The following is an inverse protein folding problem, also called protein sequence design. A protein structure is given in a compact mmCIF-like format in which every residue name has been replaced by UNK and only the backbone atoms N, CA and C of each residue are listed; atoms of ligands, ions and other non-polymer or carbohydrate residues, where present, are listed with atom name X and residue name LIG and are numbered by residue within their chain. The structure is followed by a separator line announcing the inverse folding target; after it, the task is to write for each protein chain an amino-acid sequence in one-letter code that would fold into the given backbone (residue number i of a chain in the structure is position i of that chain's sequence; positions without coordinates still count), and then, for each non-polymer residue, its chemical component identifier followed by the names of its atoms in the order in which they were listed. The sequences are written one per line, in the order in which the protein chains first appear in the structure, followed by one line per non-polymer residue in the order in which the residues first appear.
data_IF_355335491005
#
_entry.id   IF_355335491005
#
_cell.length_a   1.000
_cell.length_b   1.000
_cell.length_c   1.000
_cell.angle_alpha   90.00
_cell.angle_beta   90.00
_cell.angle_gamma   90.00
#
_symmetry.space_group_name_H-M   'P 1'
#
loop_
_entity.id
_entity.type
_entity.pdbx_description
1 polymer ?
#
# COMPACT_ATOMS: atom_id res chain seq x y z
N UNK A 1 -40.28 17.43 -23.07
CA UNK A 1 -39.80 17.10 -22.32
C UNK A 1 -38.71 16.33 -22.75
N UNK A 2 -38.62 14.94 -23.88
CA UNK A 2 -36.98 14.55 -23.84
C UNK A 2 -35.48 15.61 -24.17
N UNK A 3 -36.12 16.74 -25.54
CA UNK A 3 -35.33 17.76 -25.12
C UNK A 3 -34.33 18.18 -24.23
N UNK A 4 -35.27 18.34 -22.86
CA UNK A 4 -34.60 19.13 -21.61
C UNK A 4 -33.82 18.13 -20.62
N UNK A 5 -34.45 16.21 -21.00
CA UNK A 5 -33.17 15.77 -20.35
C UNK A 5 -31.63 15.90 -21.28
N UNK A 6 -32.04 15.72 -22.22
CA UNK A 6 -30.64 15.50 -22.73
C UNK A 6 -29.51 16.92 -22.40
N UNK A 7 -30.59 18.28 -22.92
CA UNK A 7 -29.82 19.52 -22.41
C UNK A 7 -29.13 19.26 -20.77
N UNK A 8 -29.69 18.35 -19.67
CA UNK A 8 -29.60 18.44 -18.13
C UNK A 8 -28.55 17.26 -18.38
N UNK A 9 -28.38 16.28 -19.12
CA UNK A 9 -27.27 15.22 -19.53
C UNK A 9 -25.84 15.61 -19.79
N UNK A 10 -25.90 17.09 -20.69
CA UNK A 10 -24.54 17.57 -20.86
C UNK A 10 -24.06 18.38 -20.33
N UNK A 11 -24.78 18.76 -19.60
CA UNK A 11 -24.56 20.00 -18.44
C UNK A 11 -23.66 19.15 -17.46
N UNK A 12 -24.40 17.98 -16.92
CA UNK A 12 -23.38 17.36 -15.94
C UNK A 12 -22.31 16.65 -16.69
N UNK A 13 -22.27 15.88 -17.64
CA UNK A 13 -20.92 15.81 -18.15
C UNK A 13 -19.76 16.69 -18.70
N UNK A 14 -20.35 18.03 -18.90
CA UNK A 14 -19.36 19.51 -19.36
C UNK A 14 -19.08 19.88 -17.82
N UNK A 15 -19.83 19.82 -16.67
CA UNK A 15 -19.48 20.19 -15.14
C UNK A 15 -17.98 19.23 -14.81
N UNK A 16 -18.35 18.08 -14.99
CA UNK A 16 -16.83 16.95 -13.83
C UNK A 16 -15.64 17.18 -15.23
N UNK A 17 -15.92 17.59 -16.52
CA UNK A 17 -14.99 17.96 -17.55
C UNK A 17 -14.32 19.60 -17.23
N UNK A 18 -14.90 20.37 -16.44
CA UNK A 18 -14.42 21.61 -16.48
C UNK A 18 -13.80 21.27 -14.91
N UNK A 19 -14.13 20.72 -14.12
CA UNK A 19 -13.62 20.85 -12.82
C UNK A 19 -12.18 19.91 -12.78
N UNK A 20 -12.34 19.00 -13.54
CA UNK A 20 -10.64 18.21 -13.98
C UNK A 20 -10.06 19.08 -14.68
N UNK A 21 -10.09 19.78 -15.40
CA UNK A 21 -9.55 20.73 -16.13
C UNK A 21 -9.13 21.94 -15.54
N UNK A 22 -9.47 22.07 -14.75
CA UNK A 22 -9.42 23.33 -13.51
C UNK A 22 -8.36 23.07 -12.56
N UNK A 23 -8.63 21.74 -12.10
CA UNK A 23 -7.91 21.49 -10.81
C UNK A 23 -6.20 20.87 -11.44
N UNK A 24 -6.31 19.98 -12.87
CA UNK A 24 -4.97 19.54 -13.55
C UNK A 24 -4.10 20.80 -13.71
N UNK A 25 -4.69 22.26 -14.58
CA UNK A 25 -4.08 23.13 -14.73
C UNK A 25 -3.70 24.17 -13.37
N UNK A 26 -4.30 24.18 -12.44
CA UNK A 26 -4.00 24.79 -11.01
C UNK A 26 -2.49 24.02 -10.60
N UNK A 27 -2.91 22.64 -10.80
CA UNK A 27 -1.23 22.25 -10.32
C UNK A 27 -0.30 22.32 -11.56
N UNK A 28 -0.56 22.46 -12.95
CA UNK A 28 0.92 22.47 -13.59
C UNK A 28 0.94 23.76 -14.14
N UNK A 29 0.08 24.84 -13.60
CA UNK A 29 0.37 26.73 -13.76
C UNK A 29 1.00 26.80 -12.77
N UNK A 30 1.22 26.18 -11.19
CA UNK A 30 1.79 26.58 -9.86
C UNK A 30 3.22 26.21 -9.61
N UNK A 31 3.50 24.96 -10.38
CA UNK A 31 5.31 24.92 -11.53
C UNK A 31 6.01 24.40 -9.98
N UNK A 32 5.73 25.03 -8.85
CA UNK A 32 6.37 25.12 -7.75
C UNK A 32 5.46 24.38 -6.14
N UNK A 33 4.95 23.15 -6.64
CA UNK A 33 4.30 22.52 -5.11
C UNK A 33 5.52 22.31 -4.66
N UNK A 34 5.86 23.47 -3.77
CA UNK A 34 6.53 22.87 -2.62
C UNK A 34 6.13 21.78 -1.87
N UNK A 35 6.68 20.94 -2.19
CA UNK A 35 6.49 19.32 -1.64
C UNK A 35 7.27 19.41 -0.06
N UNK A 36 7.23 20.65 0.60
CA UNK A 36 8.40 20.83 1.80
C UNK A 36 7.15 20.70 3.18
N UNK A 37 6.18 20.52 3.04
CA UNK A 37 5.25 20.36 4.61
C UNK A 37 3.51 20.31 4.04
N UNK A 38 3.65 19.09 4.68
CA UNK A 38 1.89 19.23 5.07
C UNK A 38 2.03 19.39 6.29
N UNK A 39 1.01 20.62 6.61
CA UNK A 39 0.87 20.86 8.03
C UNK A 39 -0.59 20.34 7.76
N UNK A 40 -0.39 19.75 9.51
CA UNK A 40 -1.54 19.05 9.77
C UNK A 40 -1.92 19.82 11.30
N UNK A 41 -2.52 20.81 11.64
CA UNK A 41 -3.12 22.22 12.64
C UNK A 41 -2.62 21.37 13.99
N UNK A 42 -1.70 21.85 14.27
CA UNK A 42 -0.85 21.83 15.79
C UNK A 42 0.33 20.65 15.71
N UNK A 43 0.70 19.82 14.28
CA UNK A 43 1.69 19.21 14.07
C UNK A 43 2.56 19.56 12.85
N UNK A 44 3.83 19.40 12.94
CA UNK A 44 4.79 19.66 11.81
C UNK A 44 5.38 18.13 10.96
N UNK A 45 4.96 17.78 10.24
CA UNK A 45 5.99 16.28 9.53
C UNK A 45 6.61 17.05 8.16
N UNK A 46 7.58 16.21 8.91
CA UNK A 46 8.68 16.59 7.77
C UNK A 46 8.68 15.76 6.52
N UNK A 47 7.81 14.67 6.28
CA UNK A 47 8.17 13.69 5.46
C UNK A 47 9.31 13.02 5.23
N UNK A 48 9.39 12.35 4.29
CA UNK A 48 10.56 11.55 3.99
C UNK A 48 12.10 11.11 4.32
N UNK A 49 12.33 13.00 3.98
CA UNK A 49 13.25 13.42 3.68
C UNK A 49 13.73 13.61 5.75
N UNK A 50 12.93 13.98 6.07
CA UNK A 50 12.94 14.26 7.34
C UNK A 50 13.15 12.89 8.42
N UNK A 51 12.71 11.73 7.71
CA UNK A 51 12.41 10.28 8.47
C UNK A 51 14.06 10.10 8.11
N UNK A 52 14.70 10.34 7.20
CA UNK A 52 16.22 9.74 6.50
C UNK A 52 17.07 10.46 7.51
N UNK A 53 16.98 11.82 7.96
CA UNK A 53 17.98 12.20 9.11
C UNK A 53 18.64 11.86 9.64
N UNK A 54 17.82 11.22 10.94
CA UNK A 54 18.83 10.12 11.84
C UNK A 54 19.70 9.46 11.83
N UNK A 55 20.08 8.97 10.48
CA UNK A 55 21.31 8.47 10.33
C UNK A 55 20.89 6.88 10.39
N UNK A 56 19.94 6.74 10.57
CA UNK A 56 19.17 5.37 10.17
C UNK A 56 18.59 4.92 9.06
N UNK A 57 18.20 3.98 8.68
CA UNK A 57 17.75 2.65 7.44
C UNK A 57 16.14 3.24 7.59
N UNK A 58 15.32 4.03 7.32
CA UNK A 58 14.30 4.13 6.60
C UNK A 58 13.47 2.66 6.52
N UNK A 59 12.65 2.55 7.32
CA UNK A 59 11.47 1.49 6.46
C UNK A 59 10.91 1.85 5.89
N UNK A 60 10.43 1.78 5.03
CA UNK A 60 8.63 2.02 4.64
C UNK A 60 8.25 1.08 3.92
N UNK A 61 6.84 0.57 4.56
CA UNK A 61 6.26 -0.57 3.97
C UNK A 61 4.83 0.38 2.94
N UNK A 62 4.67 -0.25 2.23
CA UNK A 62 3.35 0.11 0.85
C UNK A 62 2.32 -1.07 1.17
N UNK A 63 1.06 -0.44 1.31
CA UNK A 63 0.33 -1.35 1.33
C UNK A 63 -0.60 -1.11 0.19
N UNK A 64 -1.35 -1.28 -0.94
CA UNK A 64 -1.89 -1.89 -2.02
C UNK A 64 -3.57 -1.35 -1.67
N UNK A 65 -4.64 -0.66 -2.16
CA UNK A 65 -6.00 -0.57 -2.09
C UNK A 65 -6.46 -1.69 -3.15
N UNK A 66 -8.07 -1.32 -3.19
CA UNK A 66 -8.87 -2.24 -4.05
C UNK A 66 -8.42 -2.63 -5.38
N UNK A 67 -8.43 -3.64 -6.13
CA UNK A 67 -7.87 -4.47 -7.63
C UNK A 67 -7.06 -5.35 -7.72
N UNK A 68 -6.98 -6.15 -8.76
CA UNK A 68 -5.88 -7.20 -8.91
C UNK A 68 -4.50 -5.63 -8.99
N UNK A 69 -3.20 -6.40 -8.18
CA UNK A 69 -2.20 -5.39 -8.51
C UNK A 69 -1.16 -6.76 -8.32
N UNK A 70 0.01 -6.46 -8.80
CA UNK A 70 1.01 -7.37 -8.71
C UNK A 70 2.49 -6.68 -8.61
N UNK A 71 3.16 -7.67 -7.90
CA UNK A 71 4.83 -6.96 -7.37
C UNK A 71 5.09 -6.25 -8.52
N UNK A 72 5.69 -4.91 -8.31
CA UNK A 72 5.96 -3.83 -8.81
C UNK A 72 5.23 -2.84 -8.75
N UNK A 73 4.27 -2.89 -8.32
CA UNK A 73 2.74 -1.87 -9.22
C UNK A 73 3.06 -0.28 -8.12
N UNK A 74 4.25 -0.28 -7.39
CA UNK A 74 4.86 0.92 -7.02
C UNK A 74 6.02 1.43 -7.58
N UNK A 75 6.61 0.70 -8.33
CA UNK A 75 7.76 1.31 -8.83
C UNK A 75 7.81 2.56 -9.14
N UNK A 76 6.85 3.27 -9.96
CA UNK A 76 6.41 4.69 -10.19
C UNK A 76 6.69 5.49 -9.01
N UNK A 77 6.25 5.50 -7.89
CA UNK A 77 6.24 5.75 -6.42
C UNK A 77 7.85 5.97 -6.29
N UNK A 78 7.96 5.02 -6.27
CA UNK A 78 9.56 4.59 -5.94
C UNK A 78 10.51 5.43 -6.56
N UNK A 79 10.68 5.35 -7.82
CA UNK A 79 11.24 6.07 -8.55
C UNK A 79 10.85 7.63 -8.34
N UNK A 80 9.85 8.68 -8.87
CA UNK A 80 9.88 9.44 -8.18
C UNK A 80 10.04 10.34 -6.55
N UNK A 81 10.07 9.00 -5.85
CA UNK A 81 10.17 9.77 -4.62
C UNK A 81 11.87 9.28 -4.44
N UNK A 82 12.46 8.51 -4.81
CA UNK A 82 14.12 8.23 -5.14
C UNK A 82 14.21 9.38 -5.71
N UNK A 83 13.97 9.78 -6.67
CA UNK A 83 14.76 11.26 -7.44
C UNK A 83 14.72 12.19 -7.04
N UNK A 84 13.21 12.71 -6.26
CA UNK A 84 13.26 13.50 -5.42
C UNK A 84 13.87 14.04 -4.49
N UNK A 85 14.64 13.08 -3.69
CA UNK A 85 15.36 12.64 -2.28
C UNK A 85 16.76 12.36 -2.37
N UNK A 86 17.45 12.17 -4.16
CA UNK A 86 18.51 12.01 -4.99
C UNK A 86 19.14 10.59 -4.20
N UNK A 87 18.06 9.58 -4.88
CA UNK A 87 18.83 8.02 -4.26
C UNK A 87 19.14 7.48 -5.49
N UNK A 88 19.49 6.36 -5.44
CA UNK A 88 20.14 5.35 -6.55
C UNK A 88 19.78 4.28 -5.95
N UNK A 89 18.92 3.12 -6.54
CA UNK A 89 18.77 1.61 -6.31
C UNK A 89 20.28 1.14 -6.02
N UNK A 90 20.54 0.48 -5.15
CA UNK A 90 21.83 -0.26 -4.85
C UNK A 90 21.77 -1.43 -4.82
N UNK A 91 20.50 -2.02 -4.62
CA UNK A 91 20.44 -3.48 -5.21
C UNK A 91 20.15 -3.30 -7.14
N UNK A 92 20.90 -4.15 -7.65
CA UNK A 92 19.91 -3.98 -9.25
C UNK A 92 19.10 -5.14 -8.77
N UNK A 93 18.96 -6.16 -8.41
CA UNK A 93 17.37 -6.68 -8.33
C UNK A 93 16.77 -6.79 -7.13
N UNK A 94 15.27 -6.20 -6.94
CA UNK A 94 14.65 -6.11 -5.79
C UNK A 94 14.38 -8.09 -5.24
N UNK A 95 14.42 -7.81 -4.08
CA UNK A 95 14.15 -9.69 -3.30
C UNK A 95 12.66 -9.42 -3.20
N UNK A 96 12.33 -10.95 -3.39
CA UNK A 96 11.03 -10.97 -3.50
C UNK A 96 10.36 -12.42 -2.48
N UNK A 97 9.42 -12.22 -1.40
CA UNK A 97 9.31 -13.32 -0.32
C UNK A 97 8.06 -13.39 -0.69
N UNK A 98 7.73 -15.02 -1.02
CA UNK A 98 6.32 -15.49 -1.15
C UNK A 98 5.70 -15.57 0.57
N UNK A 99 4.57 -14.75 1.08
CA UNK A 99 4.30 -14.86 1.90
C UNK A 99 3.34 -16.18 2.07
N UNK A 100 4.00 -16.59 3.63
CA UNK A 100 2.62 -18.29 4.04
C UNK A 100 1.99 -17.46 5.18
N UNK A 101 1.08 -18.18 5.10
CA UNK A 101 0.55 -18.09 6.53
C UNK A 101 1.19 -19.34 7.75
N UNK A 102 1.22 -18.06 8.98
CA UNK A 102 1.91 -18.67 9.84
C UNK A 102 1.21 -20.30 9.95
N UNK A 103 -0.23 -20.03 10.41
CA UNK A 103 -0.99 -21.43 10.49
C UNK A 103 -0.63 -23.01 10.33
N UNK A 104 -0.41 -23.14 8.64
CA UNK A 104 0.05 -24.03 8.25
C UNK A 104 1.01 -24.03 7.57
N UNK A 105 2.00 -22.90 7.07
CA UNK A 105 3.07 -22.99 6.70
C UNK A 105 3.33 -22.88 5.03
N UNK A 106 2.08 -23.33 4.44
CA UNK A 106 1.81 -23.67 3.34
C UNK A 106 1.06 -22.78 2.07
N UNK A 107 0.09 -22.01 3.20
CA UNK A 107 -1.31 -21.29 1.99
C UNK A 107 -0.20 -19.57 1.92
N UNK A 108 -0.10 -19.55 0.66
CA UNK A 108 0.15 -18.27 -0.32
C UNK A 108 -0.85 -17.16 0.62
N UNK A 109 -0.25 -16.04 1.18
CA UNK A 109 -0.95 -14.86 1.52
C UNK A 109 -0.57 -13.93 0.96
N UNK A 110 0.47 -13.81 0.44
CA UNK A 110 0.61 -12.66 -0.35
C UNK A 110 2.81 -12.57 -0.81
N UNK A 111 2.80 -11.10 -2.02
CA UNK A 111 4.29 -11.44 -2.08
C UNK A 111 4.91 -10.03 -1.16
N UNK A 112 5.97 -10.27 -0.68
CA UNK A 112 6.56 -9.03 -0.20
C UNK A 112 7.59 -8.67 -0.95
N UNK A 113 7.95 -7.55 -1.79
CA UNK A 113 9.07 -7.27 -2.71
C UNK A 113 9.60 -6.36 -1.90
N UNK A 114 11.39 -6.08 -1.64
CA UNK A 114 11.97 -5.54 -0.93
C UNK A 114 12.86 -4.37 -1.99
N UNK A 115 12.69 -3.29 -1.78
CA UNK A 115 13.67 -2.72 -2.69
C UNK A 115 14.83 -1.58 -1.52
N UNK A 116 16.43 -2.14 -1.84
CA UNK A 116 16.97 -1.02 -1.92
C UNK A 116 17.46 0.05 -2.08
N UNK A 117 17.44 1.22 -1.39
CA UNK A 117 18.23 2.54 -2.09
C UNK A 117 18.87 3.26 -0.82
N UNK A 118 20.04 3.61 -1.73
CA UNK A 118 20.70 4.50 -1.09
C UNK A 118 21.53 5.82 -1.69
N UNK A 119 21.62 6.92 -1.11
CA UNK A 119 22.30 8.18 -1.10
C UNK A 119 23.38 8.15 -1.07
N UNK A 120 24.58 7.92 -1.96
CA UNK A 120 25.65 7.85 -1.65
C UNK A 120 26.55 9.19 -0.92
N UNK A 121 25.98 10.10 -1.34
CA UNK A 121 26.45 11.85 -1.10
C UNK A 121 26.29 12.08 0.30
N UNK A 122 24.63 11.77 0.66
CA UNK A 122 24.13 12.00 2.14
C UNK A 122 24.75 10.54 3.57
N UNK A 123 24.99 9.55 2.71
CA UNK A 123 24.78 8.59 3.23
C UNK A 123 23.18 8.23 3.88
N UNK A 124 22.52 8.75 3.35
CA UNK A 124 20.64 8.56 3.64
C UNK A 124 20.89 6.89 2.49
N UNK A 125 19.46 6.00 3.60
CA UNK A 125 19.49 4.55 2.89
C UNK A 125 18.00 4.71 3.48
N UNK A 126 17.12 3.74 2.40
CA UNK A 126 15.97 3.15 2.65
C UNK A 126 15.60 1.44 2.29
N UNK A 127 14.95 1.02 3.01
CA UNK A 127 14.31 -0.20 2.46
C UNK A 127 12.56 -0.03 2.30
N UNK A 128 12.54 -0.09 1.08
CA UNK A 128 10.98 -0.19 0.54
C UNK A 128 10.11 -1.32 0.34
N UNK A 129 9.28 -1.76 1.51
CA UNK A 129 8.64 -3.05 1.48
C UNK A 129 7.18 -2.96 0.54
N UNK A 130 7.12 -3.32 -0.34
CA UNK A 130 5.84 -3.73 -0.94
C UNK A 130 4.88 -4.65 -0.59
N UNK A 131 4.05 -4.65 -0.48
CA UNK A 131 3.07 -6.10 -0.49
C UNK A 131 1.59 -6.27 -0.86
N UNK A 132 1.70 -6.91 -1.67
CA UNK A 132 0.90 -7.56 -2.63
C UNK A 132 0.02 -8.48 -2.10
N UNK A 133 -0.64 -8.35 -1.84
CA UNK A 133 -1.84 -9.02 -0.92
C UNK A 133 -3.54 -9.38 -2.15
N UNK A 134 -2.92 -9.23 -2.88
CA UNK A 134 -4.59 -9.17 -3.78
C UNK A 134 -4.92 -10.67 -4.54
N UNK A 135 -4.02 -11.32 -4.26
CA UNK A 135 -3.82 -12.83 -5.04
C UNK A 135 -4.90 -13.40 -4.08
N UNK A 136 -5.02 -13.48 -2.73
CA UNK A 136 -6.30 -14.05 -1.87
C UNK A 136 -7.50 -14.32 -2.27
N UNK A 137 -7.89 -12.92 -2.99
CA UNK A 137 -9.28 -12.51 -3.14
C UNK A 137 -9.80 -12.79 -4.84
N UNK A 138 -8.84 -13.09 -5.77
CA UNK A 138 -8.03 -13.62 -7.10
C UNK A 138 -9.51 -14.62 -7.24
N UNK A 139 -9.59 -15.71 -6.61
CA UNK A 139 -10.18 -17.01 -6.85
C UNK A 139 -12.24 -16.21 -6.18
N UNK A 140 -12.71 -15.51 -5.79
CA UNK A 140 -13.69 -15.06 -5.35
C UNK A 140 -13.91 -13.84 -6.87
N UNK A 141 -13.14 -12.84 -7.24
CA UNK A 141 -13.03 -12.18 -8.25
C UNK A 141 -13.24 -12.77 -9.73
N UNK A 142 -13.13 -14.06 -9.90
CA UNK A 142 -13.13 -15.20 -11.10
C UNK A 142 -14.80 -15.47 -10.73
N UNK A 143 -15.32 -15.90 -9.82
CA UNK A 143 -16.39 -16.42 -9.68
C UNK A 143 -17.41 -15.30 -10.06
N UNK A 144 -17.03 -13.96 -10.11
CA UNK A 144 -17.84 -12.77 -10.03
C UNK A 144 -17.74 -12.85 -11.83
N UNK A 145 -16.59 -12.81 -12.19
CA UNK A 145 -16.02 -12.35 -13.66
C UNK A 145 -16.31 -13.43 -14.53
N UNK A 146 -17.56 -14.29 -14.30
CA UNK A 146 -17.44 -15.65 -14.82
C UNK A 146 -18.11 -15.17 -16.35
N UNK A 147 -19.09 -14.08 -16.10
CA UNK A 147 -19.95 -13.72 -17.71
C UNK A 147 -19.38 -12.03 -17.96
N UNK A 148 -18.08 -12.17 -17.89
CA UNK A 148 -17.15 -11.31 -18.67
C UNK A 148 -16.69 -11.77 -20.03
N UNK A 149 -16.44 -13.19 -20.31
CA UNK A 149 -16.81 -14.10 -21.47
C UNK A 149 -16.99 -13.67 -22.62
N UNK A 150 -16.48 -13.72 -23.69
CA UNK A 150 -16.70 -13.31 -24.81
C UNK A 150 -18.40 -13.10 -25.35
N UNK A 151 -18.54 -14.88 -25.19
CA UNK A 151 -19.91 -15.03 -25.20
C UNK A 151 -21.26 -14.00 -24.70
N UNK A 152 -20.92 -13.36 -23.74
CA UNK A 152 -21.84 -12.85 -22.79
C UNK A 152 -21.40 -11.38 -23.04
N UNK A 153 -20.07 -10.79 -23.56
CA UNK A 153 -19.25 -9.11 -23.25
C UNK A 153 -20.06 -9.00 -24.67
N UNK A 154 -20.10 -9.90 -25.84
CA UNK A 154 -20.67 -9.42 -26.88
C UNK A 154 -21.85 -8.64 -27.16
N UNK A 155 -22.45 -9.00 -26.33
CA UNK A 155 -24.26 -8.40 -26.31
C UNK A 155 -23.75 -6.66 -24.85
N UNK A 156 -22.81 -6.79 -24.64
CA UNK A 156 -22.81 -5.16 -23.85
C UNK A 156 -22.30 -4.53 -24.74
N UNK A 157 -22.99 -2.88 -24.29
CA UNK A 157 -22.47 -1.46 -25.08
C UNK A 157 -20.73 -1.70 -24.33
N UNK A 158 -20.21 -1.48 -25.07
CA UNK A 158 -18.66 -0.92 -24.42
C UNK A 158 -18.39 -0.38 -23.27
N UNK A 159 -19.38 0.85 -23.23
CA UNK A 159 -19.02 1.44 -21.72
C UNK A 159 -19.32 0.58 -20.80
N UNK A 160 -20.46 -0.02 -20.85
CA UNK A 160 -21.03 -1.39 -20.14
C UNK A 160 -20.57 -2.51 -19.84
N UNK A 161 -19.05 -2.77 -20.35
CA UNK A 161 -18.74 -4.06 -20.64
C UNK A 161 -17.20 -3.43 -19.63
N UNK A 162 -16.79 -2.05 -19.93
CA UNK A 162 -15.51 -1.43 -18.93
C UNK A 162 -15.81 -1.47 -17.28
N UNK A 163 -17.09 -0.90 -16.90
CA UNK A 163 -17.84 -0.69 -15.95
C UNK A 163 -17.52 -2.00 -15.36
N UNK A 164 -18.37 -3.23 -16.04
CA UNK A 164 -18.28 -4.26 -15.06
C UNK A 164 -17.19 -4.84 -14.92
N UNK A 165 -16.18 -4.53 -15.59
CA UNK A 165 -14.58 -5.28 -15.53
C UNK A 165 -14.13 -4.72 -14.13
N UNK A 166 -14.35 -3.13 -14.32
CA UNK A 166 -13.87 -2.06 -13.01
C UNK A 166 -14.79 -2.77 -11.68
N UNK A 167 -16.18 -3.25 -11.61
CA UNK A 167 -16.27 -3.17 -10.91
C UNK A 167 -15.85 -4.98 -10.23
N UNK A 168 -16.41 -6.12 -10.72
CA UNK A 168 -15.79 -7.52 -10.76
C UNK A 168 -14.08 -6.98 -10.22
N UNK A 169 -13.31 -6.90 -10.69
CA UNK A 169 -12.03 -6.73 -9.90
C UNK A 169 -11.82 -5.44 -8.79
N UNK A 170 -12.73 -4.68 -8.23
CA UNK A 170 -12.54 -3.80 -7.53
C UNK A 170 -13.72 -4.50 -6.29
N UNK A 171 -14.89 -3.97 -6.39
CA UNK A 171 -16.00 -4.25 -5.37
C UNK A 171 -15.97 -5.87 -4.49
N UNK A 172 -15.32 -6.66 -5.21
CA UNK A 172 -15.10 -7.81 -4.07
C UNK A 172 -14.12 -7.72 -2.60
N UNK A 173 -13.33 -6.93 -3.26
CA UNK A 173 -12.12 -6.69 -2.17
C UNK A 173 -12.72 -6.36 -1.01
N UNK A 174 -13.56 -5.32 -0.77
CA UNK A 174 -13.96 -4.77 0.61
C UNK A 174 -14.76 -5.47 1.21
N UNK A 175 -15.81 -6.07 0.77
CA UNK A 175 -16.51 -7.52 0.48
C UNK A 175 -16.13 -8.92 1.32
N UNK A 176 -15.47 -9.04 0.55
CA UNK A 176 -14.44 -10.15 0.98
C UNK A 176 -13.83 -9.84 2.49
N UNK A 177 -13.34 -8.70 2.68
CA UNK A 177 -12.06 -8.70 3.80
C UNK A 177 -12.98 -8.55 4.70
N UNK A 178 -14.42 -7.86 4.81
CA UNK A 178 -15.37 -8.12 5.57
C UNK A 178 -16.09 -9.02 6.28
N UNK A 179 -15.65 -10.44 5.62
CA UNK A 179 -16.45 -11.86 5.71
C UNK A 179 -15.76 -12.71 5.75
N UNK A 180 -15.20 -13.15 4.28
CA UNK A 180 -14.39 -13.98 4.27
C UNK A 180 -12.53 -14.39 4.00
N UNK A 181 -12.13 -13.41 4.22
CA UNK A 181 -10.53 -13.31 4.02
C UNK A 181 -10.13 -12.43 4.83
N UNK A 182 -10.74 -12.07 6.08
CA UNK A 182 -10.21 -11.23 6.38
C UNK A 182 -8.91 -11.50 7.31
N UNK A 183 -9.13 -12.58 7.98
CA UNK A 183 -7.60 -13.11 8.72
C UNK A 183 -6.26 -13.62 7.62
N UNK A 184 -6.82 -13.94 6.63
CA UNK A 184 -5.44 -14.17 5.69
C UNK A 184 -4.81 -12.95 5.13
N UNK A 185 -5.80 -11.64 5.37
CA UNK A 185 -5.33 -10.42 4.56
C UNK A 185 -4.32 -9.87 5.96
N UNK A 186 -5.45 -9.79 6.87
CA UNK A 186 -4.48 -9.60 8.07
C UNK A 186 -3.21 -9.87 8.53
N UNK A 187 -3.05 -11.52 8.18
CA UNK A 187 -2.16 -12.61 8.11
C UNK A 187 -0.84 -11.76 7.61
N UNK A 188 -1.32 -11.36 5.97
CA UNK A 188 -0.27 -10.68 5.08
C UNK A 188 0.24 -9.54 5.52
N UNK A 189 -0.59 -8.50 6.17
CA UNK A 189 -0.12 -7.45 7.04
C UNK A 189 1.14 -7.75 7.92
N UNK A 190 0.54 -8.92 9.19
CA UNK A 190 1.62 -9.08 9.99
C UNK A 190 2.89 -9.94 9.69
N UNK A 191 2.55 -10.81 8.35
CA UNK A 191 4.07 -11.57 7.92
C UNK A 191 4.84 -10.07 7.33
N UNK A 192 3.95 -8.93 6.57
CA UNK A 192 5.11 -8.01 6.26
C UNK A 192 5.49 -7.10 7.20
N UNK A 193 4.89 -7.34 7.89
CA UNK A 193 5.64 -6.03 9.15
C UNK A 193 6.56 -6.99 10.18
N UNK A 194 6.06 -8.32 10.18
CA UNK A 194 7.53 -9.32 10.87
C UNK A 194 9.03 -9.19 10.49
N UNK A 195 8.65 -9.23 8.53
CA UNK A 195 9.65 -8.96 7.96
C UNK A 195 10.58 -7.74 7.75
N UNK A 196 9.59 -6.78 7.77
CA UNK A 196 10.12 -5.15 7.81
C UNK A 196 10.86 -5.04 9.14
N UNK A 197 10.38 -5.41 10.26
CA UNK A 197 11.28 -6.01 11.58
C UNK A 197 12.34 -6.43 11.93
N UNK A 198 12.07 -7.49 11.33
CA UNK A 198 13.26 -8.60 11.92
C UNK A 198 14.48 -8.35 11.10
N UNK A 199 14.59 -7.76 9.83
CA UNK A 199 15.09 -7.58 9.20
C UNK A 199 15.81 -6.32 7.66
N UNK A 200 17.61 -6.88 8.30
CA UNK A 200 18.04 -5.81 7.35
C UNK A 200 18.10 -6.44 5.76
N UNK A 201 18.49 -5.69 4.98
CA UNK A 201 18.54 -6.32 3.28
C UNK A 201 19.01 -7.56 3.16
N UNK A 202 20.26 -8.06 3.78
CA UNK A 202 20.57 -9.03 3.83
C UNK A 202 20.16 -9.94 4.25
N UNK A 203 19.66 -9.93 5.34
CA UNK A 203 18.94 -11.09 6.06
C UNK A 203 17.07 -11.45 5.19
N UNK A 204 16.89 -10.33 4.07
CA UNK A 204 15.50 -10.80 3.82
C UNK A 204 15.71 -12.15 2.65
N UNK A 205 14.91 -13.03 2.54
CA UNK A 205 14.99 -14.32 1.68
C UNK A 205 14.88 -13.76 0.19
N UNK A 206 14.88 -14.12 -0.99
CA UNK A 206 14.81 -13.97 -2.27
C UNK A 206 14.23 -14.84 -2.88
N UNK A 207 13.34 -15.04 -3.29
CA UNK A 207 12.88 -15.79 -4.31
C UNK A 207 12.27 -17.18 -3.43
N UNK A 208 12.20 -17.18 -2.37
CA UNK A 208 11.50 -18.01 -1.66
C UNK A 208 10.21 -18.26 -0.88
N UNK A 209 9.50 -19.01 -0.52
CA UNK A 209 8.26 -18.77 0.18
C UNK A 209 9.10 -19.01 1.92
N UNK A 210 8.33 -18.43 2.79
CA UNK A 210 8.70 -17.97 3.95
C UNK A 210 7.54 -17.93 5.11
N UNK A 211 7.87 -18.37 6.42
CA UNK A 211 7.29 -17.75 7.25
C UNK A 211 7.98 -16.74 8.23
N UNK A 212 7.66 -15.39 8.26
CA UNK A 212 8.88 -14.78 9.53
C UNK A 212 7.52 -15.06 10.66
N UNK A 213 8.72 -15.13 11.46
CA UNK A 213 7.93 -15.38 13.10
C UNK A 213 9.42 -14.27 13.86
N UNK A 214 8.45 -13.43 14.93
CA UNK A 214 9.30 -12.80 15.91
C UNK A 214 8.82 -12.97 17.74
N UNK A 215 9.40 -13.17 18.18
CA UNK A 215 8.83 -12.84 20.05
C UNK A 215 8.47 -11.93 20.18
N UNK A 216 7.30 -11.54 21.05
CA UNK A 216 7.00 -9.96 21.47
C UNK A 216 7.96 -9.40 21.86
N UNK A 217 8.93 -9.67 22.80
CA UNK A 217 10.04 -8.99 23.02
C UNK A 217 11.02 -8.46 21.65
N UNK A 218 11.35 -8.87 20.54
CA UNK A 218 11.56 -8.86 19.30
C UNK A 218 11.14 -7.16 18.79
N UNK A 219 9.44 -8.01 18.33
CA UNK A 219 8.82 -7.18 18.33
C UNK A 219 8.72 -5.75 18.58
N UNK A 220 8.61 -5.91 20.10
CA UNK A 220 8.90 -4.17 20.59
C UNK A 220 10.13 -3.68 20.54
N UNK A 221 11.50 -4.52 20.75
CA UNK A 221 12.57 -3.75 20.14
C UNK A 221 12.57 -3.29 18.82
N UNK A 222 12.03 -4.33 18.22
CA UNK A 222 12.19 -3.96 16.51
C UNK A 222 11.26 -1.98 16.02
N UNK A 223 9.62 -2.28 16.84
CA UNK A 223 9.32 -1.27 16.45
C UNK A 223 9.59 0.44 17.37
N UNK A 224 10.29 -0.40 18.78
CA UNK A 224 11.18 1.15 19.08
C UNK A 224 12.22 1.56 18.77
N UNK A 225 13.22 0.52 17.78
CA UNK A 225 14.54 0.95 17.50
C UNK A 225 14.91 1.42 16.53
N UNK A 226 13.50 1.08 15.62
CA UNK A 226 13.78 1.60 13.94
C UNK A 226 12.74 2.86 13.45
N UNK A 227 12.84 3.47 12.43
CA UNK A 227 12.63 4.43 12.00
C UNK A 227 11.61 3.65 10.53
N UNK A 228 10.68 3.65 11.04
CA UNK A 228 9.34 2.92 10.24
C UNK A 228 8.47 3.71 9.84
N UNK A 229 7.71 3.84 8.24
CA UNK A 229 7.04 4.96 7.95
C UNK A 229 6.23 3.84 7.36
N UNK A 230 4.78 3.94 6.97
CA UNK A 230 4.12 3.58 6.09
C UNK A 230 3.47 4.14 5.03
N UNK A 231 2.84 3.62 3.91
CA UNK A 231 2.43 4.33 2.93
C UNK A 231 1.27 3.79 2.44
N UNK A 232 -0.11 3.90 2.86
CA UNK A 232 -1.28 2.65 2.09
C UNK A 232 -2.31 3.91 0.59
N UNK A 233 -2.82 2.89 0.30
CA UNK A 233 -4.07 3.50 -0.58
C UNK A 233 -4.96 3.11 -0.45
N UNK A 234 -6.32 3.57 -0.36
CA UNK A 234 -7.71 3.40 0.10
C UNK A 234 -8.08 1.79 1.31
N UNK A 235 -8.51 0.69 0.75
CA UNK A 235 -8.68 -0.60 1.18
C UNK A 235 -6.87 -1.17 2.28
N UNK A 236 -5.96 -0.63 1.71
CA UNK A 236 -4.96 -1.09 2.01
C UNK A 236 -4.25 -0.16 3.61
N UNK A 237 -5.06 0.72 3.73
CA UNK A 237 -5.53 2.02 4.62
C UNK A 237 -5.79 1.18 5.95
N UNK A 238 -6.63 0.64 6.09
CA UNK A 238 -7.64 -0.58 6.77
C UNK A 238 -6.58 -1.71 6.94
N UNK A 239 -6.48 -2.24 6.19
CA UNK A 239 -5.51 -3.45 6.01
C UNK A 239 -4.45 -2.93 7.30
N UNK A 240 -3.84 -2.28 7.08
CA UNK A 240 -2.61 -1.35 7.90
C UNK A 240 -3.29 -1.08 9.42
N UNK A 241 -4.46 -0.48 9.40
CA UNK A 241 -4.55 -0.26 10.84
C UNK A 241 -5.33 -1.46 11.21
N UNK A 242 -5.60 -2.72 11.15
CA UNK A 242 -6.36 -3.63 11.41
C UNK A 242 -4.88 -4.81 11.83
N UNK A 243 -4.26 -4.11 11.23
CA UNK A 243 -2.61 -4.79 11.64
C UNK A 243 -1.86 -4.50 12.90
N UNK A 244 -2.16 -3.10 12.48
CA UNK A 244 -0.83 -2.32 13.40
C UNK A 244 -2.04 -2.65 14.94
N UNK A 245 -3.12 -3.14 14.97
CA UNK A 245 -4.36 -2.90 16.33
C UNK A 245 -3.73 -4.69 16.88
N UNK A 246 -3.85 -5.42 16.09
CA UNK A 246 -3.68 -7.02 16.44
C UNK A 246 -2.39 -7.04 16.94
N UNK A 247 -1.49 -6.23 16.06
CA UNK A 247 0.24 -6.49 17.07
C UNK A 247 0.03 -5.37 18.36
N UNK A 248 -0.73 -5.04 18.65
CA UNK A 248 -0.73 -3.94 19.76
C UNK A 248 -1.67 -4.18 20.51
N UNK A 249 -2.59 -5.83 20.14
CA UNK A 249 -3.07 -6.47 21.22
C UNK A 249 -2.11 -7.54 21.78
N UNK A 250 -1.63 -7.96 20.99
CA UNK A 250 -0.48 -9.30 20.84
C UNK A 250 0.59 -8.62 22.51
N UNK A 251 0.85 -7.96 21.84
CA UNK A 251 2.39 -7.22 22.49
C UNK A 251 1.62 -6.62 24.03
N UNK A 252 0.57 -5.95 24.12
CA UNK A 252 -0.31 -6.09 25.62
C UNK A 252 -0.42 -6.88 26.41
N UNK A 253 -0.91 -8.19 25.35
CA UNK A 253 -1.42 -9.40 26.52
C UNK A 253 -0.24 -9.70 26.90
N UNK A 254 1.10 -9.84 26.28
CA UNK A 254 2.13 -10.06 27.23
C UNK A 254 2.99 -8.66 28.05
N UNK A 255 2.66 -7.47 27.80
CA UNK A 255 3.63 -7.24 28.56
C UNK A 255 2.46 -6.08 29.56
N UNK A 256 0.95 -5.44 29.39
CA UNK A 256 0.63 -4.44 29.80
C UNK A 256 0.96 -3.73 29.50
N UNK A 257 1.65 -3.51 28.47
CA UNK A 257 2.42 -2.10 28.15
C UNK A 257 1.75 -1.04 26.31
N UNK A 258 0.44 -0.94 26.61
CA UNK A 258 -0.23 -0.75 25.35
C UNK A 258 0.24 0.84 25.30
N UNK A 259 0.73 1.24 26.20
CA UNK A 259 0.83 2.77 25.79
C UNK A 259 2.38 3.53 25.35
N UNK A 260 3.41 2.03 24.57
CA UNK A 260 4.28 2.82 24.05
C UNK A 260 4.31 2.64 22.71
N UNK A 261 3.39 1.72 22.13
CA UNK A 261 3.53 1.39 20.78
C UNK A 261 2.72 2.08 19.96
N UNK A 262 1.77 3.29 20.24
CA UNK A 262 1.09 4.93 19.49
C UNK A 262 2.40 5.68 19.51
N UNK A 263 3.40 5.56 20.29
CA UNK A 263 4.50 6.58 19.68
C UNK A 263 5.70 6.37 18.79
N UNK A 264 5.60 5.18 18.50
CA UNK A 264 6.54 4.45 17.53
C UNK A 264 6.50 4.99 15.99
N UNK A 265 4.80 4.88 16.04
CA UNK A 265 4.67 4.79 14.43
C UNK A 265 4.11 6.35 13.78
N UNK A 266 4.33 6.74 13.32
CA UNK A 266 4.11 8.26 12.12
C UNK A 266 3.44 7.56 10.91
N UNK A 267 1.75 8.29 10.72
CA UNK A 267 1.60 8.14 9.56
C UNK A 267 1.80 8.98 8.73
N UNK A 268 2.13 8.51 7.58
CA UNK A 268 1.63 9.44 5.85
C UNK A 268 0.84 8.96 5.26
N UNK A 269 -0.58 9.82 4.66
CA UNK A 269 -1.52 9.43 3.92
C UNK A 269 -0.94 9.92 2.84
N UNK A 270 -0.49 9.38 1.91
CA UNK A 270 -0.23 10.05 0.44
C UNK A 270 -1.46 9.28 -0.70
N UNK A 271 -2.36 10.46 -0.82
CA UNK A 271 -3.02 10.22 -1.75
C UNK A 271 -2.50 10.48 -3.00
N UNK A 272 -2.43 9.20 -3.72
CA UNK A 272 -2.05 9.24 -5.15
C UNK A 272 -2.95 9.69 -6.01
N UNK A 273 -3.19 11.03 -6.51
CA UNK A 273 -3.51 11.53 -7.54
C UNK A 273 -2.94 10.99 -8.81
N UNK A 274 -4.17 10.03 -9.08
CA UNK A 274 -4.06 10.02 -10.93
C UNK A 274 -4.34 10.85 -11.26
#
# INVERSE_FOLDING_TARGET
MKKIIIILSWLLVAGCASLERSFVKDIVDTGKVSLNRCEVEGFEYGGVDSALDGGQVLKLLMIHGVGTHHPGYSMRLQENLAGNIGFNVVSRLPKNVTLLDPADGETEIGNLRVTYWQNKASGKRMLFYELTWSMITAPDKEIIAFDTEERYSKFRVPFNNTMKVFLDNTLPDPLVYEVDRSDLILKSGEQSLCWMLKTGWNDVPDGRKAVCALTPEERIAGLAGQNLMFVTHSLGSKILMDTLTAEADEVASVENRAGRLAAAVSYTHLRAHE
#
